data_IF_973310754470
#
_entry.id   IF_973310754470
#
_cell.length_a   1.000
_cell.length_b   1.000
_cell.length_c   1.000
_cell.angle_alpha   90.00
_cell.angle_beta   90.00
_cell.angle_gamma   90.00
#
_symmetry.space_group_name_H-M   'P 1'
#
loop_
_entity.id
_entity.type
_entity.pdbx_description
1 polymer ?
#
# COMPACT_ATOMS: atom_id res chain seq x y z
N UNK A 1 -34.01 -9.09 -16.54
CA UNK A 1 -32.28 -9.78 -16.57
C UNK A 1 -31.93 -11.08 -15.96
N UNK A 2 -32.83 -11.13 -14.87
CA UNK A 2 -32.65 -12.93 -14.31
C UNK A 2 -31.58 -12.97 -13.45
N UNK A 3 -30.91 -11.42 -13.14
CA UNK A 3 -29.57 -11.54 -12.28
C UNK A 3 -29.96 -11.96 -10.83
N UNK A 4 -29.10 -12.49 -10.27
CA UNK A 4 -28.72 -13.05 -8.59
C UNK A 4 -28.60 -11.19 -8.06
N UNK A 5 -29.55 -11.18 -6.54
CA UNK A 5 -29.14 -10.45 -5.88
C UNK A 5 -27.96 -11.36 -5.13
N UNK A 6 -27.02 -10.04 -4.48
CA UNK A 6 -25.83 -10.85 -3.55
C UNK A 6 -25.31 -9.79 -2.84
N UNK A 7 -25.12 -9.61 -1.65
CA UNK A 7 -24.89 -8.42 -0.65
C UNK A 7 -23.44 -8.58 0.21
N UNK A 8 -22.61 -8.08 -0.39
CA UNK A 8 -21.24 -7.83 0.10
C UNK A 8 -21.30 -7.32 1.64
N UNK A 9 -21.03 -7.59 2.61
CA UNK A 9 -21.01 -6.49 3.82
C UNK A 9 -19.75 -6.67 4.54
N UNK A 10 -19.22 -5.45 4.35
CA UNK A 10 -17.43 -5.10 5.15
C UNK A 10 -18.01 -4.76 6.40
N UNK A 11 -18.97 -4.79 7.43
CA UNK A 11 -18.94 -4.37 8.48
C UNK A 11 -19.98 -5.41 8.86
N UNK A 12 -19.92 -5.36 10.56
CA UNK A 12 -21.36 -6.06 11.38
C UNK A 12 -22.61 -5.44 10.96
N UNK A 13 -23.41 -6.44 10.38
CA UNK A 13 -24.58 -5.84 10.37
C UNK A 13 -25.31 -5.17 10.88
N UNK A 14 -24.68 -4.88 12.79
CA UNK A 14 -25.11 -3.85 13.88
C UNK A 14 -24.44 -2.60 14.13
N UNK A 15 -23.68 -2.60 12.93
CA UNK A 15 -22.80 -1.10 12.83
C UNK A 15 -23.45 0.21 12.85
N UNK A 16 -23.01 1.19 13.71
CA UNK A 16 -23.78 2.25 13.09
C UNK A 16 -23.98 2.78 12.34
N UNK A 17 -24.81 3.49 11.39
CA UNK A 17 -25.31 3.83 9.81
C UNK A 17 -23.50 4.24 9.59
N UNK A 18 -22.91 5.27 10.22
CA UNK A 18 -21.64 5.95 9.97
C UNK A 18 -20.49 4.71 9.92
N UNK A 19 -20.90 3.59 10.02
CA UNK A 19 -19.81 2.67 10.56
C UNK A 19 -19.69 1.19 9.52
N UNK A 20 -21.73 1.48 9.16
CA UNK A 20 -21.90 0.42 8.73
C UNK A 20 -21.55 0.52 6.87
N UNK A 21 -21.05 -0.81 6.44
CA UNK A 21 -20.24 -1.01 5.42
C UNK A 21 -20.79 -2.38 4.78
N UNK A 22 -21.49 -1.65 3.28
CA UNK A 22 -22.67 -3.00 2.15
C UNK A 22 -22.56 -2.65 1.01
N UNK A 23 -22.73 -3.20 0.24
CA UNK A 23 -23.08 -3.24 -0.92
C UNK A 23 -23.92 -4.53 -1.63
N UNK A 24 -25.08 -4.27 -2.52
CA UNK A 24 -25.69 -5.17 -3.24
C UNK A 24 -25.17 -5.27 -4.06
N UNK A 25 -24.96 -6.10 -5.29
CA UNK A 25 -24.39 -6.65 -6.30
C UNK A 25 -25.77 -7.52 -7.09
N UNK A 26 -26.17 -7.07 -8.46
CA UNK A 26 -26.90 -7.51 -9.08
C UNK A 26 -26.22 -8.19 -10.45
N UNK A 27 -25.81 -9.63 -10.17
CA UNK A 27 -24.51 -10.50 -11.30
C UNK A 27 -25.29 -11.71 -11.73
N UNK A 28 -24.74 -11.65 -12.77
CA UNK A 28 -25.05 -12.93 -13.89
C UNK A 28 -24.98 -14.50 -12.66
N UNK A 29 -24.04 -14.60 -12.08
CA UNK A 29 -24.17 -15.88 -11.52
C UNK A 29 -23.23 -15.60 -9.99
N UNK A 30 -23.76 -16.29 -8.91
CA UNK A 30 -23.49 -15.59 -7.56
C UNK A 30 -22.17 -16.13 -7.42
N UNK A 31 -21.36 -15.66 -6.50
CA UNK A 31 -19.94 -15.77 -5.84
C UNK A 31 -20.09 -16.92 -5.06
N UNK A 32 -20.63 -17.87 -4.73
CA UNK A 32 -20.70 -18.79 -4.21
C UNK A 32 -20.60 -20.17 -4.75
N UNK A 33 -20.88 -20.29 -6.50
CA UNK A 33 -20.77 -20.90 -7.52
C UNK A 33 -19.46 -21.30 -7.80
N UNK A 34 -19.02 -21.89 -6.69
CA UNK A 34 -17.30 -22.26 -7.22
C UNK A 34 -17.08 -23.65 -6.43
N UNK A 35 -16.00 -24.97 -7.03
CA UNK A 35 -15.78 -25.72 -6.28
C UNK A 35 -14.89 -24.90 -4.89
N UNK A 36 -14.91 -26.17 -4.07
CA UNK A 36 -13.41 -26.35 -3.01
C UNK A 36 -12.42 -25.08 -3.38
N UNK A 37 -11.96 -24.43 -2.56
CA UNK A 37 -10.68 -23.88 -2.39
C UNK A 37 -9.50 -25.01 -2.11
N UNK A 38 -8.46 -24.98 -2.66
CA UNK A 38 -7.27 -25.84 -2.23
C UNK A 38 -6.17 -24.64 -1.99
N UNK A 39 -4.70 -25.43 -1.11
CA UNK A 39 -3.63 -24.43 -1.55
C UNK A 39 -3.18 -23.79 -2.45
N UNK A 40 -2.71 -22.73 -2.84
CA UNK A 40 -2.00 -22.44 -4.19
C UNK A 40 -0.84 -23.00 -4.27
N UNK A 41 0.18 -22.91 -5.68
CA UNK A 41 1.11 -23.56 -5.71
C UNK A 41 1.90 -21.84 -5.71
N UNK A 42 1.05 -20.52 -6.12
CA UNK A 42 2.07 -19.52 -6.27
C UNK A 42 1.75 -19.10 -4.54
N UNK A 43 2.87 -18.40 -4.78
CA UNK A 43 3.46 -18.13 -2.99
C UNK A 43 3.67 -16.54 -3.20
N UNK A 44 3.31 -15.74 -2.18
CA UNK A 44 3.53 -14.60 -2.11
C UNK A 44 5.15 -14.63 -2.18
N UNK A 45 6.07 -13.58 -2.19
CA UNK A 45 7.69 -13.63 -2.16
C UNK A 45 8.35 -13.34 -0.85
N UNK A 46 7.35 -14.04 0.47
CA UNK A 46 7.94 -14.23 2.01
C UNK A 46 8.38 -15.59 1.81
N UNK A 47 8.47 -16.31 1.13
CA UNK A 47 9.31 -17.76 0.98
C UNK A 47 10.84 -17.34 0.77
N UNK A 48 11.39 -17.95 2.32
CA UNK A 48 12.53 -18.15 3.00
C UNK A 48 13.14 -19.56 1.78
N UNK A 49 13.42 -18.87 0.26
CA UNK A 49 14.07 -19.76 -0.48
C UNK A 49 16.06 -19.67 -0.06
N UNK A 50 16.31 -20.17 0.74
CA UNK A 50 17.35 -20.22 1.40
C UNK A 50 18.15 -21.29 0.11
N UNK A 51 18.80 -20.93 -0.52
CA UNK A 51 19.09 -21.80 -2.37
C UNK A 51 19.42 -23.40 -1.77
N UNK A 52 18.45 -24.06 -2.44
CA UNK A 52 18.55 -24.92 -2.32
C UNK A 52 17.89 -25.91 -3.99
N UNK A 53 18.77 -25.73 -5.16
CA UNK A 53 18.61 -26.02 -6.06
C UNK A 53 18.19 -27.68 -6.24
N UNK A 54 17.13 -28.32 -6.32
CA UNK A 54 17.18 -30.25 -6.14
C UNK A 54 15.78 -30.24 -6.42
N UNK A 55 16.13 -30.96 -7.47
CA UNK A 55 14.54 -31.86 -8.24
C UNK A 55 13.84 -32.58 -7.02
N UNK A 56 13.05 -32.67 -6.54
CA UNK A 56 11.96 -33.65 -5.50
C UNK A 56 10.19 -33.45 -6.59
N UNK A 57 10.26 -34.62 -6.15
CA UNK A 57 8.85 -34.96 -7.18
C UNK A 57 7.45 -34.21 -6.70
N UNK A 58 6.87 -34.26 -7.44
CA UNK A 58 5.45 -33.58 -7.19
C UNK A 58 4.98 -33.67 -6.62
N UNK A 59 4.74 -34.89 -6.11
CA UNK A 59 3.62 -35.71 -4.91
C UNK A 59 4.33 -35.30 -3.77
N UNK A 60 5.40 -35.37 -3.20
CA UNK A 60 5.82 -34.58 -2.28
C UNK A 60 6.02 -33.63 -1.45
N UNK A 61 5.80 -32.61 -2.75
CA UNK A 61 5.44 -30.87 -2.36
C UNK A 61 3.82 -30.64 -1.81
N UNK A 62 2.91 -31.81 -2.16
CA UNK A 62 1.24 -31.51 -1.79
C UNK A 62 1.52 -32.18 -0.32
N UNK A 63 2.65 -33.40 0.40
CA UNK A 63 2.37 -33.78 1.78
C UNK A 63 2.56 -31.93 2.86
N UNK A 64 3.68 -31.48 2.29
CA UNK A 64 4.42 -30.18 2.67
C UNK A 64 3.61 -28.87 2.92
N UNK A 65 2.79 -28.82 2.14
CA UNK A 65 1.59 -27.46 1.98
C UNK A 65 1.06 -27.67 2.75
N UNK A 66 0.82 -28.42 3.75
CA UNK A 66 0.23 -28.68 5.14
C UNK A 66 1.11 -27.73 6.65
N UNK A 67 1.88 -27.69 6.32
CA UNK A 67 2.81 -27.43 7.38
C UNK A 67 4.12 -25.93 7.15
N UNK A 68 3.43 -24.95 7.69
CA UNK A 68 4.13 -23.73 7.75
C UNK A 68 4.98 -23.09 6.56
N UNK A 69 3.56 -22.19 6.44
CA UNK A 69 4.06 -20.61 6.02
C UNK A 69 3.12 -19.95 6.38
N UNK A 70 3.68 -19.35 7.44
CA UNK A 70 2.41 -18.84 8.60
C UNK A 70 3.30 -18.10 9.31
N UNK A 71 3.30 -16.12 9.29
CA UNK A 71 3.76 -15.20 9.76
C UNK A 71 5.41 -16.05 9.88
N UNK A 72 6.27 -15.72 8.82
CA UNK A 72 7.35 -15.65 8.56
C UNK A 72 8.26 -14.83 9.86
N UNK A 73 9.28 -15.16 10.38
CA UNK A 73 9.46 -15.16 11.81
C UNK A 73 9.85 -13.25 11.29
N UNK A 74 8.52 -12.31 12.55
CA UNK A 74 9.16 -10.62 12.17
C UNK A 74 10.34 -10.69 13.22
N UNK A 75 11.61 -10.05 12.39
CA UNK A 75 12.62 -9.30 13.06
C UNK A 75 12.58 -7.88 13.96
N UNK A 76 12.14 -7.79 15.16
CA UNK A 76 12.50 -6.68 15.52
C UNK A 76 13.78 -6.32 16.13
N UNK A 77 14.03 -4.94 15.54
CA UNK A 77 15.25 -4.33 15.71
C UNK A 77 14.85 -2.75 16.07
N UNK A 78 15.78 -2.18 17.53
CA UNK A 78 15.42 -0.78 17.12
C UNK A 78 16.58 -0.05 16.82
N UNK A 79 17.32 -0.23 15.94
CA UNK A 79 18.11 0.69 14.53
C UNK A 79 17.15 1.41 13.88
N UNK A 80 17.18 1.79 13.48
CA UNK A 80 16.93 2.50 12.14
C UNK A 80 16.94 2.11 11.07
N UNK A 81 16.05 2.16 9.77
CA UNK A 81 16.51 0.94 8.95
C UNK A 81 16.11 2.07 7.53
N UNK A 82 16.46 2.18 6.34
CA UNK A 82 16.45 2.48 5.30
C UNK A 82 17.16 1.57 4.27
N UNK A 83 15.99 1.80 2.99
CA UNK A 83 16.24 1.41 1.66
C UNK A 83 16.20 2.18 0.67
N UNK A 84 17.59 1.48 -0.28
CA UNK A 84 17.48 2.00 -1.12
C UNK A 84 16.20 1.48 -2.20
N UNK A 85 15.95 2.32 -3.40
CA UNK A 85 14.80 1.80 -4.57
C UNK A 85 14.70 -0.09 -4.26
N UNK A 86 13.41 -0.84 -4.25
CA UNK A 86 13.52 -2.12 -4.70
C UNK A 86 13.45 -1.97 -5.96
N UNK A 87 13.68 -3.00 -6.38
CA UNK A 87 14.26 -3.55 -8.07
C UNK A 87 12.76 -3.93 -8.48
N UNK A 88 12.62 -3.73 -9.67
CA UNK A 88 11.49 -4.04 -10.63
C UNK A 88 11.95 -4.91 -11.28
N UNK A 89 13.12 -4.69 -12.16
CA UNK A 89 13.72 -5.43 -13.30
C UNK A 89 13.97 -7.09 -13.31
N UNK A 90 14.02 -7.59 -11.71
CA UNK A 90 13.98 -8.80 -11.44
C UNK A 90 12.35 -9.43 -11.29
N UNK A 91 11.68 -8.20 -11.42
CA UNK A 91 10.07 -8.80 -11.61
C UNK A 91 9.44 -9.11 -12.96
N UNK A 92 10.20 -9.20 -14.09
CA UNK A 92 9.57 -9.41 -15.23
C UNK A 92 8.64 -10.16 -15.56
N UNK A 93 8.70 -11.60 -14.83
CA UNK A 93 7.82 -12.65 -14.95
C UNK A 93 6.59 -12.76 -13.77
N UNK A 94 6.89 -11.59 -12.65
CA UNK A 94 5.86 -11.33 -11.44
C UNK A 94 4.32 -10.58 -12.09
N UNK A 95 3.30 -11.42 -11.64
CA UNK A 95 2.53 -10.14 -12.18
C UNK A 95 2.22 -9.66 -10.44
N UNK A 96 1.23 -8.73 -10.40
CA UNK A 96 0.52 -8.03 -9.32
C UNK A 96 1.01 -8.90 -7.98
N UNK A 97 0.24 -10.18 -8.10
CA UNK A 97 -0.62 -10.66 -6.56
C UNK A 97 1.54 -11.38 -6.49
N UNK A 98 1.54 -12.15 -7.44
CA UNK A 98 2.98 -12.73 -7.17
C UNK A 98 4.43 -11.65 -6.87
N UNK A 99 4.49 -10.47 -7.39
CA UNK A 99 4.67 -9.42 -7.34
C UNK A 99 5.07 -8.76 -5.77
N UNK A 100 3.82 -9.48 -4.76
CA UNK A 100 3.69 -8.52 -3.88
C UNK A 100 4.92 -9.45 -2.73
N UNK A 101 5.74 -8.53 -1.57
CA UNK A 101 6.99 -8.77 -1.11
C UNK A 101 6.48 -7.76 0.52
N UNK A 102 6.34 -8.69 1.29
CA UNK A 102 6.24 -8.15 3.01
C UNK A 102 7.36 -7.13 2.91
N UNK A 103 7.57 -6.11 3.79
CA UNK A 103 8.75 -5.75 3.81
C UNK A 103 8.54 -5.76 5.09
N UNK A 104 7.39 -5.10 6.19
CA UNK A 104 6.88 -5.45 7.31
C UNK A 104 5.66 -5.65 7.91
N UNK A 105 5.67 -5.31 9.00
CA UNK A 105 3.92 -5.59 9.88
C UNK A 105 3.97 -5.72 11.31
N UNK A 106 2.69 -5.93 11.94
CA UNK A 106 2.09 -6.02 13.00
C UNK A 106 0.52 -6.40 13.34
N UNK A 107 0.57 -7.48 14.25
CA UNK A 107 -0.65 -7.84 14.69
C UNK A 107 -0.99 -9.82 13.98
N UNK A 108 -1.97 -9.53 13.73
CA UNK A 108 -2.43 -10.68 13.60
C UNK A 108 -3.79 -11.24 12.63
N UNK A 109 -3.74 -11.44 11.23
CA UNK A 109 -4.92 -11.49 10.16
C UNK A 109 -6.05 -12.39 10.22
N UNK A 110 -5.32 -13.39 10.93
CA UNK A 110 -6.65 -14.41 11.75
C UNK A 110 -7.53 -13.90 13.11
N UNK A 111 -7.13 -12.47 13.61
CA UNK A 111 -7.60 -12.20 14.67
C UNK A 111 -8.20 -10.73 14.20
N UNK A 112 -7.58 -10.36 13.01
CA UNK A 112 -8.63 -9.34 12.24
C UNK A 112 -7.80 -7.97 12.76
N UNK A 113 -6.30 -8.19 13.11
CA UNK A 113 -5.76 -7.33 14.30
C UNK A 113 -4.55 -6.58 13.27
N UNK A 114 -4.26 -5.51 13.20
CA UNK A 114 -3.38 -4.69 12.64
C UNK A 114 -3.06 -4.51 11.20
N UNK A 115 -2.09 -4.93 10.77
CA UNK A 115 -1.58 -4.37 9.42
C UNK A 115 -0.10 -5.14 8.54
N UNK A 116 -0.51 -5.45 7.56
CA UNK A 116 1.21 -5.04 7.04
C UNK A 116 1.44 -4.42 5.80
N UNK A 117 2.82 -3.96 5.99
CA UNK A 117 3.31 -3.43 4.58
C UNK A 117 4.22 -4.22 3.89
N UNK A 118 3.71 -4.02 2.24
CA UNK A 118 4.42 -4.31 1.06
C UNK A 118 5.10 -3.33 0.28
N UNK A 119 5.88 -4.07 -0.30
CA UNK A 119 6.32 -3.21 -2.02
C UNK A 119 6.04 -4.17 -3.00
N UNK A 120 5.61 -3.69 -3.71
CA UNK A 120 5.00 -4.46 -4.87
C UNK A 120 5.99 -4.08 -6.40
N UNK A 121 6.33 -5.22 -6.88
CA UNK A 121 6.71 -4.97 -8.44
C UNK A 121 6.13 -6.32 -9.51
N UNK A 122 5.65 -5.88 -10.27
CA UNK A 122 5.25 -6.70 -11.82
C UNK A 122 5.89 -6.10 -12.77
N UNK A 123 6.06 -7.54 -13.83
CA UNK A 123 6.70 -6.91 -15.55
C UNK A 123 5.36 -7.42 -15.94
N UNK A 124 4.25 -8.27 -15.47
CA UNK A 124 3.25 -8.81 -16.73
C UNK A 124 1.99 -8.40 -15.99
N UNK A 125 0.76 -8.45 -16.56
CA UNK A 125 -0.79 -8.43 -16.07
C UNK A 125 -0.70 -9.82 -15.44
N UNK A 126 -2.07 -9.58 -14.52
CA UNK A 126 -2.18 -11.06 -13.96
C UNK A 126 -2.98 -11.45 -15.37
N UNK A 127 -3.26 -12.77 -15.10
CA UNK A 127 -3.60 -13.63 -16.35
C UNK A 127 -5.39 -13.25 -16.78
N UNK A 128 -6.02 -13.04 -17.65
CA UNK A 128 -7.02 -12.75 -18.17
C UNK A 128 -8.25 -13.38 -17.56
N UNK A 129 -7.72 -14.84 -17.21
CA UNK A 129 -8.39 -15.51 -16.46
C UNK A 129 -8.27 -15.99 -15.13
N UNK A 130 -7.77 -14.90 -14.57
CA UNK A 130 -7.85 -15.01 -12.82
C UNK A 130 -8.69 -13.61 -12.47
N UNK A 131 -8.42 -13.96 -10.69
CA UNK A 131 -9.09 -13.16 -10.22
C UNK A 131 -8.28 -12.88 -8.88
N UNK A 132 -8.49 -12.19 -8.05
CA UNK A 132 -7.56 -12.21 -6.47
C UNK A 132 -8.50 -11.34 -6.09
N UNK A 133 -8.78 -11.41 -4.44
CA UNK A 133 -9.13 -11.23 -3.45
C UNK A 133 -8.29 -11.29 -2.04
N UNK A 134 -8.37 -10.76 -1.48
CA UNK A 134 -8.06 -10.47 0.30
C UNK A 134 -9.09 -11.03 1.04
N UNK A 135 -8.92 -11.97 2.12
CA UNK A 135 -9.60 -12.21 2.76
C UNK A 135 -9.42 -11.59 4.08
N UNK A 136 -8.29 -10.83 4.37
CA UNK A 136 -7.19 -10.62 5.31
C UNK A 136 -7.71 -9.06 5.79
N UNK A 137 -7.65 -8.46 5.21
CA UNK A 137 -8.03 -7.00 5.20
C UNK A 137 -8.20 -6.11 3.63
N UNK A 138 -8.13 -4.57 4.05
CA UNK A 138 -8.03 -3.57 3.44
C UNK A 138 -6.84 -3.31 2.41
N UNK A 139 -6.46 -3.23 1.27
CA UNK A 139 -5.86 -3.19 0.77
C UNK A 139 -5.41 -1.18 0.01
N UNK A 140 -4.81 -0.35 0.67
CA UNK A 140 -4.30 0.39 0.02
C UNK A 140 -2.85 0.84 -0.60
N UNK A 141 -3.14 0.91 -1.91
CA UNK A 141 -1.95 0.74 -3.22
C UNK A 141 -1.89 2.09 -3.54
N UNK A 142 -0.22 2.72 -3.35
CA UNK A 142 0.37 4.01 -3.76
C UNK A 142 1.32 3.56 -4.70
N UNK A 143 1.10 3.86 -6.11
CA UNK A 143 2.22 3.52 -7.51
C UNK A 143 2.87 4.61 -6.98
N UNK A 144 4.67 3.74 -7.57
CA UNK A 144 5.63 4.86 -7.52
C UNK A 144 6.19 4.94 -8.77
N UNK A 145 5.85 3.88 -9.61
CA UNK A 145 6.23 3.99 -11.53
C UNK A 145 5.49 3.28 -12.04
N UNK A 146 4.90 3.56 -13.07
CA UNK A 146 3.82 2.75 -14.31
C UNK A 146 2.43 2.60 -13.35
N UNK A 147 1.40 2.72 -14.40
CA UNK A 147 0.02 3.24 -13.65
C UNK A 147 -0.75 1.35 -13.86
N UNK A 148 -1.36 0.95 -12.93
CA UNK A 148 -2.16 -0.01 -12.55
C UNK A 148 -3.60 0.50 -13.45
N UNK A 149 -4.19 -0.59 -14.25
CA UNK A 149 -5.62 -0.90 -14.83
C UNK A 149 -6.41 -1.95 -13.93
N UNK A 150 -6.97 -1.50 -13.12
CA UNK A 150 -7.58 -2.66 -11.71
C UNK A 150 -8.92 -2.62 -11.87
N UNK A 151 -9.56 -3.39 -12.66
CA UNK A 151 -10.74 -3.91 -12.94
C UNK A 151 -11.06 -4.82 -11.29
N UNK A 152 -12.22 -4.46 -11.00
CA UNK A 152 -13.18 -4.73 -9.34
C UNK A 152 -14.37 -5.91 -10.05
N UNK A 153 -14.99 -6.47 -9.09
CA UNK A 153 -16.48 -6.71 -8.90
C UNK A 153 -17.38 -5.38 -9.46
N UNK A 154 -16.96 -4.09 -8.90
CA UNK A 154 -17.52 -3.25 -9.34
C UNK A 154 -17.47 -1.98 -10.12
N UNK A 155 -16.20 -2.42 -11.24
CA UNK A 155 -15.79 -1.85 -12.43
C UNK A 155 -14.74 -1.55 -12.21
N UNK A 156 -13.72 -1.00 -13.22
CA UNK A 156 -12.42 0.00 -13.39
C UNK A 156 -12.15 1.06 -12.78
N UNK A 157 -10.84 0.59 -12.34
CA UNK A 157 -10.24 2.00 -11.79
C UNK A 157 -8.63 2.00 -12.55
N UNK A 158 -8.38 3.07 -12.83
CA UNK A 158 -6.76 3.51 -13.89
C UNK A 158 -6.11 4.21 -12.80
N UNK A 159 -5.31 3.99 -12.55
CA UNK A 159 -4.16 4.81 -10.84
C UNK A 159 -2.55 4.69 -11.14
N UNK A 160 -2.54 6.02 -11.48
CA UNK A 160 -1.65 6.21 -11.94
C UNK A 160 -0.31 6.59 -10.48
N UNK A 161 0.82 7.15 -10.55
CA UNK A 161 1.45 7.81 -10.02
C UNK A 161 0.85 9.06 -9.60
N UNK A 162 1.02 9.70 -7.79
CA UNK A 162 0.27 10.50 -7.75
C UNK A 162 -1.44 10.14 -6.97
N UNK A 163 -1.80 9.00 -7.27
CA UNK A 163 -2.48 8.75 -7.37
C UNK A 163 -2.46 7.45 -5.98
N UNK A 164 -3.88 7.12 -5.55
CA UNK A 164 -3.69 5.95 -4.40
C UNK A 164 -5.04 5.39 -4.93
N UNK A 165 -4.87 4.13 -4.55
CA UNK A 165 -6.58 3.10 -4.58
C UNK A 165 -7.01 2.45 -2.85
N UNK A 166 -8.12 2.22 -2.81
CA UNK A 166 -8.53 1.11 -1.43
C UNK A 166 -9.40 -0.01 -2.56
N UNK A 167 -8.64 -1.21 -2.39
CA UNK A 167 -9.28 -2.40 -2.53
C UNK A 167 -9.66 -2.80 -1.31
N UNK A 168 -11.16 -3.02 -1.16
CA UNK A 168 -11.82 -3.33 -0.07
C UNK A 168 -11.53 -5.18 0.12
N UNK A 169 -11.65 -5.52 2.04
CA UNK A 169 -11.63 -6.86 1.97
C UNK A 169 -12.90 -7.50 1.59
N UNK A 170 -12.22 -8.44 0.65
CA UNK A 170 -13.00 -9.53 0.01
C UNK A 170 -13.78 -9.35 -1.37
N UNK A 171 -13.36 -8.17 -1.68
CA UNK A 171 -13.88 -7.61 -3.03
C UNK A 171 -12.98 -8.00 -4.18
N UNK A 172 -12.96 -9.08 -5.21
CA UNK A 172 -12.40 -9.52 -5.99
C UNK A 172 -11.92 -8.51 -7.62
N UNK A 173 -10.45 -8.45 -7.79
CA UNK A 173 -10.04 -7.70 -8.75
C UNK A 173 -8.70 -8.61 -9.49
N UNK A 174 -8.66 -7.84 -10.95
CA UNK A 174 -7.54 -8.16 -11.78
C UNK A 174 -6.43 -7.22 -11.79
N UNK A 175 -5.58 -7.07 -11.87
CA UNK A 175 -4.57 -6.17 -12.26
C UNK A 175 -3.75 -5.59 -13.62
N UNK A 176 -4.26 -5.32 -14.64
CA UNK A 176 -3.15 -5.18 -15.61
C UNK A 176 -2.41 -3.86 -15.56
N UNK A 177 -1.37 -4.53 -16.58
CA UNK A 177 -0.43 -3.37 -16.46
C UNK A 177 -0.63 -2.74 -18.10
N UNK A 178 -1.06 -1.29 -17.73
CA UNK A 178 -1.00 -0.67 -18.52
C UNK A 178 0.07 -0.41 -20.10
N UNK A 179 -0.17 -0.64 -21.42
CA UNK A 179 1.17 -0.94 -22.41
C UNK A 179 1.89 -1.62 -22.21
N UNK A 180 1.60 -2.58 -21.40
CA UNK A 180 2.35 -3.47 -20.76
C UNK A 180 4.15 -3.50 -20.18
N UNK A 181 4.11 -2.08 -19.40
CA UNK A 181 5.26 -1.91 -18.76
C UNK A 181 5.74 -1.82 -17.46
N UNK A 182 6.65 -2.58 -16.70
CA UNK A 182 6.59 -3.13 -15.49
C UNK A 182 6.22 -1.55 -14.74
N UNK A 183 6.12 -2.33 -13.57
CA UNK A 183 5.17 -1.47 -12.38
C UNK A 183 5.80 -1.38 -11.13
N UNK A 184 6.16 -0.37 -9.91
CA UNK A 184 6.28 -0.73 -8.41
C UNK A 184 5.79 0.15 -8.02
N UNK A 185 5.72 -0.18 -6.81
CA UNK A 185 4.98 0.56 -5.50
C UNK A 185 5.34 0.28 -4.21
N UNK A 186 4.09 0.84 -3.81
CA UNK A 186 3.79 0.30 -2.43
C UNK A 186 2.36 -0.10 -1.96
N UNK A 187 2.37 -0.79 -0.72
CA UNK A 187 0.73 -1.43 -0.35
C UNK A 187 1.21 -1.20 1.44
N UNK A 188 -0.25 -1.23 1.75
CA UNK A 188 -0.84 -1.51 3.14
C UNK A 188 -2.07 -2.30 2.69
N UNK A 189 -1.69 -3.13 3.95
CA UNK A 189 -2.94 -4.18 3.94
C UNK A 189 -3.29 -4.16 5.45
N UNK A 190 -4.30 -3.75 5.67
CA UNK A 190 -5.02 -3.07 7.02
C UNK A 190 -6.04 -4.48 7.02
N UNK A 191 -6.00 -4.88 8.82
CA UNK A 191 -6.80 -6.12 8.94
C UNK A 191 -7.66 -5.95 10.04
N UNK A 192 -7.25 -4.72 10.45
CA UNK A 192 -8.15 -4.22 11.57
C UNK A 192 -8.51 -2.55 10.93
N UNK A 193 -10.19 -2.83 10.61
CA UNK A 193 -11.32 -1.68 10.51
C UNK A 193 -11.11 -1.55 9.12
N UNK A 194 -11.75 -0.20 9.02
CA UNK A 194 -11.38 0.13 7.24
C UNK A 194 -10.66 1.65 7.19
N UNK A 195 -10.22 1.83 5.76
CA UNK A 195 -9.54 3.21 5.90
C UNK A 195 -11.11 4.17 5.72
N UNK A 196 -10.91 5.66 6.70
CA UNK A 196 -11.51 6.68 6.65
C UNK A 196 -11.39 8.13 6.60
N UNK A 197 -11.58 8.95 6.20
CA UNK A 197 -11.22 10.66 5.76
C UNK A 197 -11.02 11.17 7.51
N UNK A 198 -9.76 11.86 8.02
CA UNK A 198 -9.73 11.72 9.38
C UNK A 198 -10.85 13.00 9.81
N UNK A 199 -11.10 13.05 11.15
CA UNK A 199 -11.92 14.13 11.96
C UNK A 199 -11.09 15.43 11.49
N UNK A 200 -11.40 15.95 10.92
CA UNK A 200 -10.93 17.84 10.94
C UNK A 200 -10.48 18.37 12.16
N UNK A 201 -11.45 18.24 12.73
CA UNK A 201 -11.21 19.27 14.25
C UNK A 201 -11.21 20.51 13.73
N UNK A 202 -10.48 21.56 14.65
CA UNK A 202 -10.57 22.88 14.49
C UNK A 202 -10.26 23.86 12.79
N UNK A 203 -10.21 22.33 11.74
CA UNK A 203 -10.27 22.57 10.15
C UNK A 203 -11.35 23.08 10.12
N UNK A 204 -12.20 22.50 10.16
CA UNK A 204 -13.68 22.61 10.34
C UNK A 204 -14.01 21.52 9.32
N UNK A 205 -14.50 21.76 8.19
CA UNK A 205 -15.64 20.68 7.08
C UNK A 205 -15.11 20.97 5.53
N UNK A 206 -14.23 21.54 5.42
CA UNK A 206 -13.32 21.47 4.54
C UNK A 206 -11.59 21.61 4.59
N UNK A 207 -10.98 20.93 3.86
CA UNK A 207 -9.74 20.62 3.98
C UNK A 207 -9.25 19.08 3.93
N UNK A 208 -8.06 19.36 3.96
CA UNK A 208 -7.01 17.61 3.83
C UNK A 208 -7.53 16.97 2.15
N UNK A 209 -7.83 15.65 2.72
CA UNK A 209 -8.51 15.02 1.08
C UNK A 209 -9.90 15.29 1.42
N UNK A 210 -10.70 16.09 0.49
CA UNK A 210 -12.12 16.77 0.29
C UNK A 210 -12.51 15.29 -0.15
N UNK A 211 -13.70 14.85 0.17
CA UNK A 211 -14.46 13.63 0.33
C UNK A 211 -14.91 13.51 -1.22
N UNK A 212 -15.03 14.74 -2.26
CA UNK A 212 -16.11 15.05 -3.22
C UNK A 212 -14.68 14.25 -4.15
N UNK A 213 -13.17 14.45 -4.25
CA UNK A 213 -12.01 14.07 -5.05
C UNK A 213 -11.62 12.76 -4.75
N UNK A 214 -12.29 11.57 -4.07
CA UNK A 214 -12.49 10.22 -4.35
C UNK A 214 -13.33 10.11 -5.23
N UNK A 215 -13.17 8.62 -6.35
CA UNK A 215 -13.67 8.74 -7.10
C UNK A 215 -14.20 7.22 -6.76
N UNK A 216 -15.20 6.45 -7.44
CA UNK A 216 -15.32 5.13 -7.51
C UNK A 216 -15.66 4.88 -8.57
N UNK A 217 -15.41 3.54 -9.00
CA UNK A 217 -16.03 3.24 -10.49
C UNK A 217 -17.08 3.23 -10.33
N UNK A 218 -17.38 3.39 -12.29
CA UNK A 218 -19.18 2.94 -12.69
C UNK A 218 -19.06 1.73 -13.04
N UNK A 219 -20.12 0.55 -12.82
CA UNK A 219 -20.36 -0.53 -13.14
C UNK A 219 -20.23 -1.18 -14.40
N UNK A 220 -19.28 -2.11 -14.18
CA UNK A 220 -18.47 -2.51 -15.85
C UNK A 220 -18.37 -3.99 -15.54
N UNK A 221 -19.21 -4.55 -16.56
CA UNK A 221 -19.25 -6.57 -16.47
C UNK A 221 -18.04 -7.03 -17.32
N UNK A 222 -18.37 -8.18 -17.43
CA UNK A 222 -17.52 -9.01 -18.75
C UNK A 222 -18.73 -10.44 -18.96
N UNK A 223 -18.16 -10.26 -20.55
CA UNK A 223 -19.50 -11.35 -20.82
C UNK A 223 -18.74 -12.61 -21.81
N UNK A 224 -18.78 -14.21 -20.85
CA UNK A 224 -18.03 -14.75 -21.50
C UNK A 224 -18.35 -15.38 -23.04
N UNK A 225 -19.62 -14.72 -23.07
CA UNK A 225 -20.00 -15.17 -24.65
C UNK A 225 -19.40 -14.21 -26.31
N UNK A 226 -19.06 -13.49 -25.18
CA UNK A 226 -18.51 -12.05 -26.29
C UNK A 226 -17.10 -12.58 -27.07
N UNK A 227 -16.54 -13.16 -25.88
CA UNK A 227 -14.60 -12.88 -25.60
C UNK A 227 -14.14 -14.53 -27.07
N UNK A 228 -15.37 -15.06 -27.54
CA UNK A 228 -15.01 -16.09 -28.40
C UNK A 228 -15.62 -15.82 -30.14
N UNK A 229 -15.53 -14.06 -30.34
CA UNK A 229 -15.40 -13.30 -31.00
C UNK A 229 -13.80 -12.34 -31.26
N UNK A 230 -12.79 -12.98 -31.28
CA UNK A 230 -11.50 -12.52 -31.31
C UNK A 230 -11.39 -11.07 -32.07
N UNK A 231 -10.72 -10.14 -31.76
CA UNK A 231 -10.34 -9.24 -32.47
C UNK A 231 -9.57 -9.44 -34.03
N UNK A 232 -9.16 -10.21 -34.45
CA UNK A 232 -8.34 -11.16 -35.56
C UNK A 232 -8.80 -10.42 -36.67
N UNK A 233 -9.05 -9.10 -37.03
CA UNK A 233 -9.17 -8.90 -38.33
C UNK A 233 -8.53 -9.41 -39.65
N UNK A 234 -8.77 -10.55 -40.10
CA UNK A 234 -8.23 -11.91 -40.74
C UNK A 234 -9.27 -12.21 -41.51
N UNK A 235 -9.38 -11.62 -42.69
CA UNK A 235 -10.48 -11.79 -43.54
C UNK A 235 -10.34 -13.23 -44.13
N UNK A 236 -10.64 -14.44 -44.06
CA UNK A 236 -10.67 -15.84 -44.82
C UNK A 236 -12.22 -16.27 -44.06
N UNK A 237 -12.73 -16.33 -45.14
CA UNK A 237 -14.11 -17.31 -44.94
C UNK A 237 -14.10 -18.65 -45.46
N UNK A 238 -13.88 -19.50 -44.70
CA UNK A 238 -14.70 -20.90 -45.15
C UNK A 238 -14.57 -21.89 -43.63
N UNK A 239 -15.32 -22.45 -44.07
CA UNK A 239 -15.79 -23.35 -43.89
C UNK A 239 -15.46 -24.83 -42.72
N UNK A 240 -15.89 -25.00 -41.30
CA UNK A 240 -16.57 -26.56 -41.36
C UNK A 240 -16.90 -26.81 -40.19
N UNK A 241 -17.95 -27.68 -39.72
CA UNK A 241 -18.67 -28.38 -38.66
C UNK A 241 -17.40 -29.26 -38.09
N UNK A 242 -17.24 -28.54 -36.22
CA UNK A 242 -16.93 -29.81 -35.46
C UNK A 242 -17.68 -28.79 -34.45
N UNK A 243 -18.42 -30.33 -33.77
CA UNK A 243 -19.69 -30.31 -32.03
C UNK A 243 -18.04 -30.29 -31.46
N UNK A 244 -17.21 -29.66 -31.03
CA UNK A 244 -16.18 -29.18 -30.45
C UNK A 244 -16.12 -27.60 -29.74
N UNK A 245 -17.35 -27.54 -29.20
CA UNK A 245 -16.97 -26.41 -28.15
C UNK A 245 -15.47 -26.14 -27.34
N UNK A 246 -14.82 -25.12 -27.30
CA UNK A 246 -14.07 -25.32 -27.04
C UNK A 246 -14.20 -25.02 -25.28
N UNK A 247 -13.66 -25.54 -24.46
CA UNK A 247 -13.35 -25.62 -22.92
C UNK A 247 -14.20 -24.55 -22.83
N UNK A 248 -14.78 -24.42 -21.79
CA UNK A 248 -15.67 -23.03 -21.45
C UNK A 248 -13.97 -22.58 -20.39
N UNK A 249 -13.66 -21.30 -20.65
CA UNK A 249 -12.32 -20.75 -19.83
C UNK A 249 -12.82 -20.60 -18.26
N UNK A 250 -11.72 -21.50 -18.32
CA UNK A 250 -11.52 -21.88 -16.64
C UNK A 250 -11.24 -20.61 -16.01
N UNK A 251 -11.92 -19.81 -15.12
CA UNK A 251 -11.13 -18.64 -14.15
C UNK A 251 -10.42 -19.16 -13.12
N UNK A 252 -9.24 -18.60 -12.56
CA UNK A 252 -8.78 -19.30 -11.70
C UNK A 252 -9.15 -18.32 -10.58
N UNK A 253 -9.75 -18.66 -9.70
CA UNK A 253 -10.36 -17.68 -8.18
C UNK A 253 -9.17 -17.62 -7.14
N UNK A 254 -8.00 -16.46 -6.85
CA UNK A 254 -6.94 -16.82 -6.08
C UNK A 254 -7.54 -15.88 -4.70
N UNK A 255 -7.63 -16.45 -3.54
CA UNK A 255 -8.00 -15.86 -2.22
C UNK A 255 -6.76 -15.70 -1.30
N UNK A 256 -6.19 -14.72 -0.62
CA UNK A 256 -5.54 -14.51 0.52
C UNK A 256 -6.34 -14.84 1.90
N UNK A 257 -6.15 -15.81 2.04
CA UNK A 257 -6.56 -16.21 3.33
C UNK A 257 -5.95 -16.84 4.81
N UNK A 258 -5.62 -15.72 5.80
CA UNK A 258 -4.58 -15.93 7.20
C UNK A 258 -3.44 -15.76 6.64
N UNK A 259 -3.36 -14.79 5.54
CA UNK A 259 -1.08 -14.59 5.04
C UNK A 259 -0.82 -16.07 4.09
N UNK A 260 -1.99 -17.04 3.25
CA UNK A 260 -1.64 -17.84 2.72
C UNK A 260 -2.58 -17.77 1.19
N UNK A 261 -2.39 -18.42 0.65
CA UNK A 261 -2.89 -17.88 -0.96
C UNK A 261 -3.57 -19.52 -0.88
N UNK A 262 -5.27 -19.48 -1.48
CA UNK A 262 -5.75 -20.28 -2.01
C UNK A 262 -6.42 -20.59 -3.55
N UNK A 263 -6.96 -21.58 -4.04
CA UNK A 263 -6.98 -21.35 -5.41
C UNK A 263 -8.49 -22.50 -5.24
N UNK A 264 -9.18 -21.38 -6.36
CA UNK A 264 -10.34 -22.17 -7.22
C UNK A 264 -10.51 -22.56 -8.67
N UNK A 265 -11.56 -23.08 -8.91
CA UNK A 265 -11.56 -22.69 -10.56
C UNK A 265 -13.11 -22.66 -10.61
N UNK A 266 -13.61 -21.98 -11.36
CA UNK A 266 -14.84 -21.36 -11.71
C UNK A 266 -14.98 -21.22 -13.58
N UNK A 267 -16.50 -21.60 -13.89
CA UNK A 267 -16.29 -21.71 -15.48
C UNK A 267 -16.60 -20.72 -15.93
N UNK A 268 -17.20 -19.71 -15.34
CA UNK A 268 -17.56 -17.80 -15.60
C UNK A 268 -16.86 -17.02 -14.83
N UNK A 269 -16.62 -15.75 -15.66
CA UNK A 269 -16.15 -14.66 -14.99
C UNK A 269 -16.25 -14.20 -13.88
N UNK A 270 -15.72 -13.70 -12.48
CA UNK A 270 -16.20 -12.98 -11.93
C UNK A 270 -16.57 -11.73 -11.66
N UNK A 271 -16.12 -11.39 -12.77
CA UNK A 271 -16.39 -9.80 -12.99
C UNK A 271 -18.04 -9.26 -13.90
N UNK A 272 -18.69 -9.85 -13.18
CA UNK A 272 -20.13 -10.24 -13.84
C UNK A 272 -21.42 -9.37 -12.87
N UNK A 273 -20.90 -8.63 -12.26
CA UNK A 273 -21.53 -7.70 -11.85
C UNK A 273 -22.07 -6.30 -12.70
N UNK A 274 -23.50 -6.43 -13.31
CA UNK A 274 -24.34 -5.62 -13.91
C UNK A 274 -24.44 -4.35 -13.95
N UNK A 275 -24.97 -4.20 -12.28
CA UNK A 275 -25.00 -3.07 -11.09
C UNK A 275 -25.02 -3.58 -10.07
N UNK A 276 -24.69 -2.15 -8.89
CA UNK A 276 -24.55 -2.31 -7.77
C UNK A 276 -24.51 -1.08 -7.40
N UNK A 277 -25.27 -1.36 -5.88
CA UNK A 277 -25.27 0.02 -4.91
C UNK A 277 -25.00 -0.31 -3.58
N UNK A 278 -24.45 1.03 -3.12
CA UNK A 278 -24.10 0.83 -1.65
C UNK A 278 -22.70 1.68 -1.25
N UNK A 279 -22.19 1.40 0.28
CA UNK A 279 -20.95 2.08 0.40
C UNK A 279 -19.96 1.06 1.09
N UNK A 280 -19.68 0.35 0.42
CA UNK A 280 -18.53 -1.08 0.49
C UNK A 280 -17.77 -1.29 -0.53
N UNK A 281 -17.15 -0.09 -1.61
CA UNK A 281 -16.77 0.15 -2.86
C UNK A 281 -15.19 0.36 -2.81
N UNK A 282 -14.80 -0.19 -4.00
CA UNK A 282 -13.18 0.32 -4.17
C UNK A 282 -13.59 2.14 -4.48
N UNK A 283 -12.08 2.27 -4.08
CA UNK A 283 -11.93 3.83 -4.48
C UNK A 283 -10.43 4.33 -5.32
N UNK A 284 -10.58 5.54 -5.90
CA UNK A 284 -9.17 6.38 -5.81
C UNK A 284 -9.16 7.59 -5.39
N UNK A 285 -7.96 7.96 -5.28
CA UNK A 285 -7.61 9.42 -4.83
C UNK A 285 -6.68 10.22 -5.52
N UNK A 286 -6.87 11.31 -5.78
CA UNK A 286 -5.59 12.04 -6.83
C UNK A 286 -4.48 13.07 -5.41
N UNK A 287 -3.38 12.62 -5.36
CA UNK A 287 -2.80 13.39 -4.17
C UNK A 287 -2.51 14.89 -4.42
N UNK A 288 -2.20 15.27 -6.15
CA UNK A 288 -1.98 16.02 -6.18
C UNK A 288 -3.91 17.25 -6.16
N UNK A 289 -4.49 16.78 -5.48
CA UNK A 289 -5.67 17.46 -5.16
C UNK A 289 -5.70 17.69 -3.37
N UNK A 290 -4.33 17.36 -3.18
CA UNK A 290 -4.40 17.35 -1.60
C UNK A 290 -4.89 18.79 -0.95
N UNK A 291 -5.49 19.22 -0.39
CA UNK A 291 -5.71 20.84 0.46
C UNK A 291 -4.91 20.92 1.19
N UNK A 292 -3.58 21.15 1.20
CA UNK A 292 -2.25 20.92 2.02
C UNK A 292 -2.47 22.22 3.06
N UNK A 293 -2.79 21.83 4.47
CA UNK A 293 -2.67 22.92 5.45
C UNK A 293 -1.12 23.00 6.36
N UNK A 294 -1.55 24.34 6.80
CA UNK A 294 0.57 24.26 7.33
C UNK A 294 0.48 25.64 8.01
N UNK A 295 1.27 25.56 8.73
CA UNK A 295 1.63 27.16 9.60
C UNK A 295 1.34 28.23 8.85
N UNK A 296 1.07 29.20 8.84
CA UNK A 296 0.79 30.70 8.34
C UNK A 296 1.38 32.22 9.19
N UNK A 297 2.21 31.53 10.09
CA UNK A 297 2.90 32.04 11.21
C UNK A 297 4.36 31.86 11.42
N UNK A 298 4.34 31.13 12.42
CA UNK A 298 5.76 30.16 13.25
C UNK A 298 5.37 28.71 13.51
N UNK A 299 6.41 28.18 13.86
CA UNK A 299 6.98 27.08 14.43
C UNK A 299 6.53 25.69 12.91
N UNK A 300 6.77 24.34 13.06
CA UNK A 300 6.33 23.39 12.58
C UNK A 300 5.17 22.36 12.79
N UNK A 301 4.02 22.38 12.18
CA UNK A 301 3.16 21.53 12.46
C UNK A 301 3.61 20.25 12.57
N UNK A 302 2.24 19.51 13.43
CA UNK A 302 2.73 17.90 13.87
C UNK A 302 2.52 17.53 12.68
N UNK A 303 2.89 16.12 11.49
CA UNK A 303 2.78 15.75 10.54
C UNK A 303 1.56 15.24 10.06
N UNK A 304 0.43 15.08 11.35
CA UNK A 304 -0.77 14.74 11.14
C UNK A 304 -1.61 15.82 10.88
N UNK A 305 -1.58 16.82 10.62
CA UNK A 305 -2.01 17.70 9.44
C UNK A 305 -2.11 17.36 8.12
N UNK A 306 -1.09 16.01 7.64
CA UNK A 306 -1.35 15.70 6.39
C UNK A 306 -1.81 14.01 5.93
N UNK A 307 -2.70 13.97 7.07
CA UNK A 307 -3.59 12.45 6.70
C UNK A 307 -4.43 13.16 5.94
N UNK A 308 -4.15 11.28 4.92
CA UNK A 308 -5.06 11.71 3.70
C UNK A 308 -6.26 10.64 4.65
N UNK A 309 -6.10 9.77 4.84
CA UNK A 309 -6.90 8.53 5.47
C UNK A 309 -6.07 7.72 6.67
N UNK A 310 -7.00 7.77 7.27
CA UNK A 310 -7.08 7.13 8.77
C UNK A 310 -7.37 5.83 9.10
N UNK A 311 -6.98 5.11 10.11
CA UNK A 311 -7.58 3.77 10.14
C UNK A 311 -7.51 3.51 11.59
N UNK A 312 -8.95 3.87 12.33
CA UNK A 312 -9.13 4.23 13.87
C UNK A 312 -9.61 3.10 14.10
N UNK A 313 -9.35 2.02 15.20
CA UNK A 313 -9.82 1.06 16.06
C UNK A 313 -10.68 1.21 16.85
N UNK A 314 -12.21 0.93 17.25
CA UNK A 314 -13.19 1.41 18.13
C UNK A 314 -12.52 0.30 19.08
N UNK A 315 -12.69 0.54 20.84
CA UNK A 315 -13.07 1.77 21.22
C UNK A 315 -11.66 2.54 21.73
N UNK A 316 -10.74 2.91 20.81
CA UNK A 316 -9.23 3.04 21.10
C UNK A 316 -9.62 4.91 20.33
N UNK A 317 -9.98 5.84 20.62
CA UNK A 317 -9.88 7.20 20.44
C UNK A 317 -8.99 8.04 20.29
N UNK A 318 -8.09 8.16 19.21
CA UNK A 318 -7.02 9.19 19.22
C UNK A 318 -5.78 8.06 18.72
N UNK A 319 -5.59 6.72 18.81
CA UNK A 319 -4.96 6.04 18.34
C UNK A 319 -4.86 5.03 17.59
N UNK A 320 -4.90 5.57 16.46
CA UNK A 320 -4.73 4.57 14.86
C UNK A 320 -4.13 3.83 14.68
N UNK A 321 -4.85 2.30 14.08
CA UNK A 321 -3.48 1.21 13.79
C UNK A 321 -2.95 1.85 12.54
N UNK A 322 -3.28 2.27 12.02
CA UNK A 322 -2.48 3.08 10.58
C UNK A 322 -2.92 4.70 10.16
N UNK A 323 -2.02 5.64 10.27
CA UNK A 323 -2.43 6.96 9.41
C UNK A 323 -1.73 6.78 7.83
N UNK A 324 -2.43 6.71 7.19
CA UNK A 324 -1.65 7.21 5.73
C UNK A 324 -1.47 8.81 5.62
N UNK A 325 -0.07 9.45 5.85
CA UNK A 325 0.19 10.95 5.62
C UNK A 325 1.23 11.29 4.42
N UNK A 326 1.22 12.32 4.07
CA UNK A 326 1.25 12.73 3.05
C UNK A 326 2.34 13.77 2.56
N UNK A 327 3.48 14.11 2.20
CA UNK A 327 4.34 15.33 2.34
C UNK A 327 4.17 15.97 0.80
N UNK A 328 3.22 16.76 0.25
CA UNK A 328 3.21 17.51 -0.77
C UNK A 328 3.50 18.59 -0.88
N UNK A 329 3.45 18.95 -2.15
CA UNK A 329 3.71 20.82 -2.11
C UNK A 329 3.40 21.78 -1.74
N UNK A 330 3.86 22.27 -0.93
CA UNK A 330 3.47 23.31 -0.10
C UNK A 330 4.13 24.67 0.04
N UNK A 331 3.78 25.60 0.67
CA UNK A 331 4.25 26.54 0.77
C UNK A 331 4.87 27.07 2.65
N UNK A 332 6.41 27.16 2.66
CA UNK A 332 6.73 27.44 3.72
C UNK A 332 7.24 29.30 4.11
N UNK A 333 6.42 29.65 5.21
CA UNK A 333 6.14 31.42 5.57
C UNK A 333 6.35 30.80 7.08
N UNK A 334 6.45 29.96 7.53
CA UNK A 334 7.28 29.98 8.53
C UNK A 334 8.16 31.69 9.62
N UNK A 335 8.24 31.93 10.09
CA UNK A 335 9.42 33.12 10.52
C UNK A 335 9.53 33.04 11.58
N UNK A 336 11.28 33.19 11.87
CA UNK A 336 12.11 32.92 13.33
C UNK A 336 11.85 30.88 13.63
N UNK A 337 11.81 30.35 12.78
CA UNK A 337 11.85 29.15 12.85
C UNK A 337 12.85 28.16 12.12
N UNK A 338 12.53 26.98 12.75
CA UNK A 338 13.92 25.73 12.05
C UNK A 338 12.58 25.18 11.39
N UNK A 339 12.61 25.33 9.85
CA UNK A 339 11.49 24.70 9.28
C UNK A 339 11.29 23.31 8.65
N UNK A 340 12.38 22.83 8.85
CA UNK A 340 12.60 21.27 8.47
C UNK A 340 11.70 20.44 9.60
N UNK A 341 11.40 19.29 9.06
CA UNK A 341 10.63 18.52 10.97
C UNK A 341 11.97 18.27 11.83
N UNK A 342 11.68 18.67 13.29
CA UNK A 342 12.33 18.58 14.58
C UNK A 342 12.65 16.93 14.87
N UNK A 343 13.62 17.67 15.63
CA UNK A 343 14.13 16.06 15.96
C UNK A 343 13.50 15.48 16.68
N UNK A 344 12.78 14.08 16.61
CA UNK A 344 11.51 13.53 16.87
C UNK A 344 12.27 12.05 17.53
N UNK A 345 11.34 11.86 18.98
CA UNK A 345 11.37 10.57 19.12
C UNK A 345 9.34 10.08 19.41
N UNK A 346 8.80 9.29 18.69
CA UNK A 346 7.43 8.72 19.16
C UNK A 346 7.13 7.59 19.84
N UNK A 347 5.67 7.70 20.23
CA UNK A 347 5.63 6.24 20.42
C UNK A 347 5.05 5.73 19.31
N UNK A 348 4.76 5.83 17.49
CA UNK A 348 4.35 5.33 16.59
C UNK A 348 5.69 4.77 16.07
N UNK A 349 5.72 4.11 15.44
CA UNK A 349 6.28 3.69 14.24
C UNK A 349 5.82 4.42 12.89
N UNK A 350 7.44 4.56 11.77
CA UNK A 350 6.59 5.75 11.05
C UNK A 350 8.04 5.21 10.31
N UNK A 351 6.59 4.47 8.99
CA UNK A 351 7.49 3.97 7.86
C UNK A 351 7.00 4.69 6.73
N UNK A 352 8.46 5.29 6.09
CA UNK A 352 8.42 6.54 4.94
C UNK A 352 8.38 5.88 3.36
N UNK A 353 8.06 6.29 2.72
CA UNK A 353 8.30 6.22 1.00
C UNK A 353 8.05 7.39 0.42
N UNK A 354 8.47 7.00 -0.44
CA UNK A 354 8.85 8.64 -1.92
C UNK A 354 7.93 8.16 -3.13
N UNK A 355 7.82 8.82 -3.50
CA UNK A 355 6.44 8.77 -4.77
C UNK A 355 7.67 9.00 -5.77
N UNK A 356 7.92 10.42 -5.88
CA UNK A 356 8.80 11.10 -6.79
C UNK A 356 9.48 12.02 -6.29
N UNK A 357 10.42 13.04 -6.99
CA UNK A 357 11.23 13.88 -6.34
C UNK A 357 11.92 13.59 -5.13
N UNK A 358 12.23 14.66 -4.39
CA UNK A 358 13.18 14.05 -3.23
C UNK A 358 12.45 14.87 -1.90
N UNK A 359 12.71 14.27 -0.72
CA UNK A 359 12.25 14.90 0.70
C UNK A 359 12.80 15.76 1.26
N UNK A 360 12.09 16.58 2.01
CA UNK A 360 13.01 18.00 2.43
C UNK A 360 14.00 17.50 3.78
N UNK A 361 13.53 16.54 4.63
CA UNK A 361 14.47 15.43 5.47
C UNK A 361 15.60 15.14 4.87
N UNK A 362 16.37 14.72 3.62
CA UNK A 362 17.22 13.85 3.25
C UNK A 362 17.83 14.55 2.06
N UNK A 363 19.13 14.93 1.59
CA UNK A 363 19.41 15.22 0.66
C UNK A 363 19.68 14.25 -0.41
N UNK A 364 19.06 14.54 -2.00
CA UNK A 364 19.48 13.35 -2.79
C UNK A 364 20.90 13.09 -2.54
N UNK A 365 21.59 11.90 -2.77
CA UNK A 365 22.66 11.43 -3.37
C UNK A 365 23.00 9.62 -3.02
N UNK A 366 24.17 9.25 -3.41
CA UNK A 366 24.78 7.67 -3.10
C UNK A 366 24.21 7.19 -1.35
N UNK A 367 23.09 6.59 -1.39
CA UNK A 367 22.96 6.48 -0.13
C UNK A 367 22.14 7.46 0.57
N UNK A 368 21.06 8.15 -0.28
CA UNK A 368 19.68 8.68 -0.20
C UNK A 368 18.87 8.24 -0.10
N UNK A 369 17.55 8.90 0.37
CA UNK A 369 16.27 8.33 0.49
C UNK A 369 15.76 8.63 -1.32
N UNK A 370 15.51 8.15 -1.98
CA UNK A 370 14.84 8.23 -3.78
C UNK A 370 13.72 7.32 -3.69
N UNK A 371 12.93 8.10 -4.78
CA UNK A 371 11.76 7.17 -5.33
C UNK A 371 11.92 6.16 -5.36
N UNK A 372 10.71 5.04 -5.09
CA UNK A 372 10.92 3.45 -4.64
C UNK A 372 11.48 3.12 -3.70
N UNK A 373 12.10 3.97 -3.01
CA UNK A 373 13.21 3.64 -1.83
C UNK A 373 11.75 3.43 0.19
N UNK A 374 12.85 3.29 0.94
CA UNK A 374 11.95 3.63 1.78
C UNK A 374 12.79 3.56 3.12
N UNK A 375 12.13 4.39 4.51
CA UNK A 375 12.62 4.02 5.96
C UNK A 375 11.84 3.54 6.96
N UNK A 376 11.90 2.97 7.90
CA UNK A 376 11.54 2.72 8.77
C UNK A 376 12.20 3.21 10.08
N UNK A 377 11.76 4.12 11.45
CA UNK A 377 11.88 4.71 12.17
C UNK A 377 10.92 3.93 13.49
N UNK A 378 11.11 3.10 13.68
CA UNK A 378 10.62 2.56 15.14
C UNK A 378 10.28 3.30 16.19
N UNK A 379 9.16 2.93 16.91
CA UNK A 379 8.77 2.88 18.44
C UNK A 379 9.92 3.36 19.18
N UNK A 380 9.74 4.88 19.82
CA UNK A 380 10.78 5.55 20.53
C UNK A 380 12.02 5.77 19.53
N UNK A 381 12.19 5.33 18.90
CA UNK A 381 13.87 5.57 18.20
C UNK A 381 13.98 6.75 17.35
N UNK A 382 15.13 7.87 17.82
CA UNK A 382 15.60 8.81 17.19
C UNK A 382 15.95 9.31 16.29
N UNK A 383 15.02 9.86 15.61
CA UNK A 383 15.62 10.60 14.26
C UNK A 383 14.53 12.01 14.09
N UNK A 384 15.32 12.91 12.63
CA UNK A 384 15.08 14.18 12.76
C UNK A 384 15.83 14.29 11.29
N UNK A 385 16.02 15.64 11.02
CA UNK A 385 16.83 15.86 9.68
C UNK A 385 17.96 15.58 9.71
N UNK A 386 18.87 15.49 8.65
CA UNK A 386 20.27 15.15 8.59
C UNK A 386 21.09 16.39 9.12
N UNK A 387 22.47 16.04 9.93
CA UNK A 387 23.32 17.11 9.94
C UNK A 387 23.59 18.22 9.06
N UNK A 388 23.95 17.97 7.48
CA UNK A 388 23.45 19.26 6.61
C UNK A 388 22.63 20.14 6.86
N UNK A 389 21.22 19.13 6.30
CA UNK A 389 19.98 19.98 6.43
C UNK A 389 19.53 20.80 7.56
N UNK A 390 20.32 20.15 8.66
CA UNK A 390 19.84 20.88 10.09
C UNK A 390 20.45 22.40 9.68
N UNK A 391 22.07 22.11 9.77
CA UNK A 391 23.32 23.48 9.44
C UNK A 391 22.28 24.33 8.52
N UNK A 392 22.21 23.82 6.96
CA UNK A 392 21.77 24.46 6.44
C UNK A 392 20.27 25.55 6.57
N UNK A 393 19.43 24.92 7.34
CA UNK A 393 17.92 25.57 8.21
C UNK A 393 18.78 26.16 9.00
N UNK A 394 19.42 26.33 9.79
CA UNK A 394 19.60 27.41 10.79
C UNK A 394 20.41 28.52 9.98
N UNK A 395 20.86 28.75 9.29
CA UNK A 395 21.85 29.32 8.78
C UNK A 395 21.27 30.19 7.45
N UNK A 396 19.69 29.41 7.36
CA UNK A 396 18.93 29.77 6.24
C UNK A 396 18.49 31.41 6.59
N UNK A 397 18.40 32.15 5.18
CA UNK A 397 17.76 33.79 5.62
C UNK A 397 16.05 33.58 5.23
N UNK A 398 15.36 33.89 6.15
CA UNK A 398 13.77 33.42 5.74
C UNK A 398 12.96 34.10 5.18
N UNK A 399 12.04 33.30 4.32
CA UNK A 399 11.62 34.48 2.82
C UNK A 399 10.14 33.32 2.68
N UNK A 400 9.03 33.28 2.27
CA UNK A 400 8.11 32.66 1.76
C UNK A 400 9.15 31.76 0.53
N UNK A 401 9.02 30.18 0.77
CA UNK A 401 9.38 29.77 -0.32
C UNK A 401 8.70 28.33 -0.65
N UNK A 402 8.27 27.87 -1.54
CA UNK A 402 7.14 27.05 -1.90
C UNK A 402 8.56 25.63 -2.49
N UNK A 403 8.09 24.83 -1.84
CA UNK A 403 8.60 23.10 -1.42
C UNK A 403 8.10 22.06 -1.84
N UNK A 404 8.84 21.10 -2.34
CA UNK A 404 8.05 19.69 -2.92
C UNK A 404 7.61 19.50 -4.40
N UNK A 405 8.39 20.98 -4.64
CA UNK A 405 7.66 20.81 -6.58
C UNK A 405 8.04 19.16 -7.24
N UNK A 406 7.16 18.53 -7.76
CA UNK A 406 7.88 17.73 -8.56
C UNK A 406 7.41 16.38 -7.20
N UNK A 407 7.47 16.51 -6.17
CA UNK A 407 8.36 15.53 -5.19
C UNK A 407 6.84 15.23 -4.02
N UNK A 408 6.35 13.99 -3.68
CA UNK A 408 5.40 13.38 -2.82
C UNK A 408 5.90 12.23 -2.27
N UNK A 409 6.14 12.54 -1.09
CA UNK A 409 6.97 11.37 0.32
C UNK A 409 5.59 11.19 0.84
N UNK A 410 5.43 10.01 1.41
CA UNK A 410 4.69 9.43 2.25
C UNK A 410 4.74 9.03 3.48
N UNK A 411 4.05 8.85 4.41
CA UNK A 411 4.15 8.10 5.73
C UNK A 411 3.06 6.80 5.76
N UNK A 412 3.53 5.75 6.36
CA UNK A 412 2.36 4.81 7.06
C UNK A 412 2.78 4.87 8.52
N UNK A 413 2.02 5.49 8.91
CA UNK A 413 2.44 5.78 10.53
C UNK A 413 1.49 4.77 11.25
N UNK A 414 2.08 3.98 12.24
CA UNK A 414 1.22 2.95 12.83
C UNK A 414 1.61 3.15 14.58
N UNK A 415 0.11 2.95 15.34
CA UNK A 415 0.65 2.71 16.64
C UNK A 415 1.06 1.45 17.15
N UNK A 416 1.23 0.30 16.52
CA UNK A 416 1.75 -0.71 16.70
C UNK A 416 3.24 -1.14 16.64
N UNK A 417 3.96 -1.45 17.08
CA UNK A 417 5.61 -1.99 16.73
C UNK A 417 5.68 -2.79 15.27
N UNK A 418 6.63 -1.95 14.61
CA UNK A 418 6.41 -2.81 13.21
C UNK A 418 8.26 -3.86 13.44
N UNK A 419 7.29 -5.18 13.10
CA UNK A 419 8.60 -5.76 12.80
C UNK A 419 8.88 -6.02 11.58
N UNK A 420 10.24 -6.55 11.08
CA UNK A 420 10.56 -6.36 9.61
C UNK A 420 10.44 -8.30 9.15
N UNK A 421 9.94 -8.40 8.39
CA UNK A 421 10.62 -10.04 7.66
C UNK A 421 11.60 -9.88 7.02
N UNK A 422 12.29 -11.18 7.28
CA UNK A 422 13.66 -11.79 6.54
C UNK A 422 13.59 -11.27 4.90
N UNK A 423 12.89 -11.11 4.39
CA UNK A 423 13.21 -10.53 2.81
C UNK A 423 13.55 -9.05 3.19
N UNK A 424 12.28 -7.98 4.02
CA UNK A 424 12.78 -6.53 3.95
C UNK A 424 14.23 -6.76 5.10
N UNK A 425 14.51 -7.23 5.61
CA UNK A 425 15.42 -7.01 6.36
C UNK A 425 17.02 -7.67 5.89
N UNK A 426 16.56 -8.65 5.05
CA UNK A 426 18.12 -8.87 4.16
C UNK A 426 17.80 -9.57 3.01
N UNK A 427 17.06 -10.40 2.76
CA UNK A 427 17.08 -10.89 1.07
C UNK A 427 16.89 -9.99 -0.15
N UNK A 428 16.16 -8.25 0.27
CA UNK A 428 15.68 -7.42 -0.96
C UNK A 428 17.71 -6.88 -1.39
N UNK A 429 17.99 -6.87 -0.27
CA UNK A 429 19.78 -6.50 0.16
C UNK A 429 19.41 -5.09 -0.57
N UNK A 430 18.24 -4.13 0.02
CA UNK A 430 18.11 -2.75 -0.22
C UNK A 430 18.99 -2.05 1.35
N UNK A 431 18.86 -2.61 2.16
CA UNK A 431 19.14 -2.23 3.44
C UNK A 431 20.18 -1.24 3.23
N UNK A 432 20.38 -0.02 3.72
CA UNK A 432 21.85 0.90 4.04
C UNK A 432 22.31 0.76 5.05
N UNK A 433 23.60 0.01 5.57
CA UNK A 433 24.16 -0.77 7.10
C UNK A 433 24.72 0.58 7.45
N UNK A 434 25.10 2.20 6.48
CA UNK A 434 25.50 2.96 7.76
C UNK A 434 24.28 4.34 7.25
N UNK A 435 23.45 3.59 7.78
CA UNK A 435 21.97 4.74 7.89
C UNK A 435 22.44 5.85 9.03
N UNK A 436 22.26 5.53 10.37
CA UNK A 436 22.65 6.26 11.47
C UNK A 436 23.66 7.06 11.57
N UNK A 437 25.05 6.57 10.97
CA UNK A 437 26.09 7.28 11.12
C UNK A 437 26.50 8.27 10.12
N UNK A 438 25.89 7.81 8.57
CA UNK A 438 26.30 9.00 7.35
C UNK A 438 25.08 9.92 7.80
N UNK A 439 23.59 9.93 8.57
CA UNK A 439 22.94 10.86 8.73
C UNK A 439 23.01 11.57 10.01
N UNK A 440 23.44 11.20 11.09
CA UNK A 440 23.48 12.36 12.52
C UNK A 440 25.05 11.98 13.22
N UNK A 441 25.72 11.22 12.59
CA UNK A 441 27.41 10.80 12.95
C UNK A 441 27.95 12.12 13.37
N UNK A 442 27.88 13.18 12.56
CA UNK A 442 28.30 14.49 11.84
C UNK A 442 27.88 15.88 12.84
N UNK A 443 26.60 15.23 13.60
CA UNK A 443 25.81 16.59 14.46
C UNK A 443 26.95 17.63 15.25
N UNK A 444 27.11 18.24 15.47
CA UNK A 444 27.76 19.28 16.41
C UNK A 444 27.19 20.01 17.21
N UNK A 445 27.78 20.33 18.38
CA UNK A 445 27.44 20.48 19.45
C UNK A 445 27.17 22.40 19.24
N UNK A 446 26.53 23.17 19.66
CA UNK A 446 26.46 24.78 19.26
C UNK A 446 26.51 25.57 20.87
N UNK A 447 26.18 24.27 21.71
CA UNK A 447 25.91 24.64 23.43
C UNK A 447 27.33 25.80 24.08
N UNK A 448 26.98 26.91 23.95
CA UNK A 448 28.08 27.69 24.71
C UNK A 448 27.77 27.08 26.09
N UNK A 449 28.48 27.06 27.27
CA UNK A 449 28.06 27.78 28.49
C UNK A 449 28.42 28.93 28.80
N UNK A 450 27.30 29.76 29.71
CA UNK A 450 27.15 31.44 29.44
C UNK A 450 28.37 31.77 30.57
N UNK A 451 28.65 32.41 30.61
CA UNK A 451 29.79 33.40 31.21
C UNK A 451 29.24 33.40 32.31
N UNK A 452 30.25 33.17 33.88
CA UNK A 452 30.42 32.98 35.11
C UNK A 452 29.44 31.82 35.65
N UNK A 453 28.86 31.32 34.75
CA UNK A 453 28.18 29.58 35.52
C UNK A 453 29.15 28.95 36.23
N UNK A 454 30.04 29.16 35.82
CA UNK A 454 31.11 27.84 36.02
C UNK A 454 31.37 26.95 37.50
N UNK A 455 30.43 27.22 38.49
CA UNK A 455 31.00 27.25 39.78
C UNK A 455 29.52 26.83 40.73
N UNK A 456 29.05 25.43 40.27
CA UNK A 456 28.29 24.42 41.52
C UNK A 456 29.23 23.10 41.18
N UNK A 457 30.41 22.71 42.11
CA UNK A 457 31.18 22.19 42.50
C UNK A 457 30.12 20.53 43.35
N UNK A 458 29.41 19.90 42.89
CA UNK A 458 28.67 18.87 43.27
C UNK A 458 29.64 17.76 43.74
#
# INVERSE_FOLDING_TARGET
MGLYAEKLSGSSFTAPRHLNLQTWLYRKMPSCAHPAYYPSLTTMGDDDDDGGGGGGDEREIKEKIGGRAGNGKMHYIPNQVRWDPFDHDEARHLDFVSGLRRVGGAGDASLKQGMAIFVYAAGRSMDHHSAFYSADGDLLIVPQEGSLDIRSELGCLLVRPMEVCVLPRGVRYRVRLVDGLPVRGYALELWQGHFALPDLGPIGSNGLANARDFQTPVASFEDDEEDGHGDDDDDDASSSTTDYAPPTPSYVITVKFNNRLFETRQPNTPFDVIAWQGNYHAYKYDLGRFNALGTVSYDHPDPSIYTVLTAQPTPSPGTAIVDFVIFPPRWLVAEDTFRPPWYHRNTMSEFMGLIAGAYDAKQPGKGGFAPGGASLHNVMSAHGPDADSAEAARDAVLQPAKVGHGSCAFMFESSLMVGLSEWGLRTCKKVQSGYAEETWGNLRSHWKMPEGTGGFEY
#
